data_IF_315589644752
#
_entry.id   IF_315589644752
#
_cell.length_a   1.000
_cell.length_b   1.000
_cell.length_c   1.000
_cell.angle_alpha   90.00
_cell.angle_beta   90.00
_cell.angle_gamma   90.00
#
_symmetry.space_group_name_H-M   'P 1'
#
loop_
_entity.id
_entity.type
_entity.pdbx_description
1 polymer ?
#
# COMPACT_ATOMS: atom_id res chain seq x y z
N UNK A 1 27.10 -26.49 2.28
CA UNK A 1 26.21 -25.85 4.00
C UNK A 1 26.06 -24.40 3.60
N UNK A 2 26.64 -23.85 2.66
CA UNK A 2 26.64 -22.22 2.41
C UNK A 2 25.44 -22.12 1.44
N UNK A 3 25.15 -23.03 0.70
CA UNK A 3 24.32 -22.82 -0.38
C UNK A 3 22.78 -22.71 0.09
N UNK A 4 22.73 -24.14 1.49
CA UNK A 4 21.61 -24.59 1.56
C UNK A 4 20.97 -23.55 2.53
N UNK A 5 22.37 -22.72 3.34
CA UNK A 5 21.43 -21.14 4.06
C UNK A 5 21.08 -20.12 2.83
N UNK A 6 21.26 -20.26 2.05
CA UNK A 6 21.11 -19.24 0.98
C UNK A 6 19.91 -19.28 0.42
N UNK A 7 19.95 -20.92 -0.27
CA UNK A 7 18.41 -20.99 -0.54
C UNK A 7 17.31 -20.77 0.28
N UNK A 8 17.34 -21.27 1.87
CA UNK A 8 16.33 -21.29 2.84
C UNK A 8 16.21 -19.28 2.94
N UNK A 9 17.10 -18.43 2.90
CA UNK A 9 16.80 -17.22 3.10
C UNK A 9 16.01 -16.71 1.52
N UNK A 10 16.40 -17.43 0.85
CA UNK A 10 15.33 -16.94 -0.40
C UNK A 10 13.56 -17.65 -0.52
N UNK A 11 13.74 -18.72 0.28
CA UNK A 11 12.72 -19.12 0.51
C UNK A 11 11.84 -18.22 1.66
N UNK A 12 12.26 -18.09 2.39
CA UNK A 12 11.84 -16.84 3.62
C UNK A 12 11.46 -15.86 2.81
N UNK A 13 12.30 -14.99 2.10
CA UNK A 13 11.85 -13.79 1.38
C UNK A 13 10.63 -14.15 0.15
N UNK A 14 10.19 -15.04 -0.30
CA UNK A 14 9.13 -15.81 -0.89
C UNK A 14 7.71 -15.60 0.11
N UNK A 15 8.41 -16.43 0.88
CA UNK A 15 7.12 -16.56 1.93
C UNK A 15 6.82 -15.08 2.56
N UNK A 16 7.71 -14.29 3.10
CA UNK A 16 7.54 -13.01 3.59
C UNK A 16 6.69 -12.11 2.09
N UNK A 17 6.79 -12.77 1.14
CA UNK A 17 6.17 -11.73 -0.23
C UNK A 17 4.56 -12.32 0.23
N UNK A 18 4.32 -13.51 0.43
CA UNK A 18 2.69 -13.78 0.39
C UNK A 18 2.28 -13.28 1.43
N UNK A 19 3.25 -12.93 2.94
CA UNK A 19 2.64 -12.51 3.70
C UNK A 19 2.29 -10.85 3.45
N UNK A 20 3.23 -10.55 2.56
CA UNK A 20 2.96 -9.02 2.26
C UNK A 20 1.54 -8.78 1.54
N UNK A 21 1.23 -9.92 0.41
CA UNK A 21 0.16 -10.05 -0.26
C UNK A 21 -1.14 -10.11 0.49
N UNK A 22 -1.15 -10.60 1.43
CA UNK A 22 -1.56 -11.61 2.51
C UNK A 22 -2.29 -9.42 2.80
N UNK A 23 -1.95 -9.21 3.48
CA UNK A 23 -1.81 -7.81 4.65
C UNK A 23 -2.67 -7.25 3.36
N UNK A 24 -2.03 -6.53 2.49
CA UNK A 24 -2.56 -5.52 1.62
C UNK A 24 -3.93 -5.85 1.16
N UNK A 25 -4.27 -6.72 0.23
CA UNK A 25 -5.33 -7.78 -0.28
C UNK A 25 -6.70 -8.02 0.84
N UNK A 26 -6.16 -8.14 2.33
CA UNK A 26 -7.17 -9.30 3.35
C UNK A 26 -7.90 -10.02 2.90
N UNK A 27 -6.78 -10.58 2.14
CA UNK A 27 -7.02 -11.97 1.61
C UNK A 27 -6.16 -13.28 1.95
N UNK A 28 -6.49 -14.84 1.99
CA UNK A 28 -5.94 -16.12 2.33
C UNK A 28 -4.90 -16.02 1.35
N UNK A 29 -4.02 -16.39 1.82
CA UNK A 29 -2.97 -17.25 0.35
C UNK A 29 -3.23 -18.03 -0.38
N UNK A 30 -4.05 -18.88 0.35
CA UNK A 30 -5.01 -20.25 -0.46
C UNK A 30 -6.10 -19.65 -0.17
N UNK A 31 -6.79 -19.76 -1.67
CA UNK A 31 -8.30 -19.31 -2.20
C UNK A 31 -8.97 -20.66 -2.62
N UNK A 32 -10.41 -20.61 -2.79
CA UNK A 32 -10.88 -21.52 -3.51
C UNK A 32 -11.01 -22.35 -3.03
N UNK A 33 -11.75 -24.06 -3.84
CA UNK A 33 -12.08 -24.75 -2.85
C UNK A 33 -11.24 -25.81 -2.73
N UNK A 34 -11.47 -27.36 -1.85
CA UNK A 34 -10.30 -28.19 -1.64
C UNK A 34 -10.04 -28.98 -3.16
N UNK A 35 -10.91 -28.65 -4.17
CA UNK A 35 -10.64 -29.53 -5.51
C UNK A 35 -10.18 -28.67 -6.35
N UNK A 36 -9.96 -27.39 -6.35
CA UNK A 36 -9.63 -26.47 -7.12
C UNK A 36 -8.81 -25.27 -6.06
N UNK A 37 -7.84 -25.36 -5.63
CA UNK A 37 -7.11 -24.38 -4.79
C UNK A 37 -6.52 -23.05 -6.13
N UNK A 38 -6.79 -21.88 -5.52
CA UNK A 38 -6.51 -20.90 -6.09
C UNK A 38 -5.41 -19.50 -5.30
N UNK A 39 -4.28 -19.46 -5.67
CA UNK A 39 -2.92 -18.93 -4.72
C UNK A 39 -3.31 -17.96 -4.86
N UNK A 40 -2.47 -17.05 -3.89
CA UNK A 40 -3.07 -15.41 -3.69
C UNK A 40 -2.32 -14.66 -4.93
N UNK A 41 -1.19 -15.03 -5.10
CA UNK A 41 0.22 -14.66 -6.36
C UNK A 41 -0.82 -14.59 -7.83
N UNK A 42 -0.96 -15.96 -8.11
CA UNK A 42 -2.33 -16.05 -9.16
C UNK A 42 -3.00 -14.67 -9.23
N UNK A 43 -3.91 -14.51 -7.96
CA UNK A 43 -5.20 -13.84 -8.26
C UNK A 43 -4.71 -12.12 -8.47
N UNK A 44 -4.00 -11.77 -7.45
CA UNK A 44 -2.94 -10.73 -7.66
C UNK A 44 -2.36 -10.37 -9.13
N UNK A 45 -1.63 -10.97 -9.53
CA UNK A 45 -1.18 -11.39 -11.16
C UNK A 45 -2.29 -10.88 -12.29
N UNK A 46 -3.38 -11.72 -11.97
CA UNK A 46 -4.77 -11.44 -12.61
C UNK A 46 -5.25 -9.80 -12.60
N UNK A 47 -5.27 -9.31 -11.60
CA UNK A 47 -5.81 -8.35 -11.10
C UNK A 47 -5.25 -6.86 -11.38
N UNK A 48 -3.87 -7.27 -11.68
CA UNK A 48 -2.72 -6.15 -11.46
C UNK A 48 -3.07 -5.92 -13.39
N UNK A 49 -3.76 -6.89 -14.29
CA UNK A 49 -3.80 -6.54 -15.75
C UNK A 49 -5.30 -5.31 -15.87
N UNK A 50 -5.37 -5.23 -14.66
CA UNK A 50 -6.82 -4.07 -14.40
C UNK A 50 -6.18 -2.84 -14.98
N UNK A 51 -4.99 -2.71 -14.04
CA UNK A 51 -4.77 -1.64 -13.22
C UNK A 51 -5.54 -0.90 -12.56
N UNK A 52 -6.30 -1.23 -11.64
CA UNK A 52 -6.77 -0.77 -10.36
C UNK A 52 -6.58 -1.29 -8.93
N UNK A 53 -5.71 -0.40 -8.40
CA UNK A 53 -5.05 -0.59 -7.42
C UNK A 53 -6.53 -0.57 -6.11
N UNK A 54 -7.38 0.01 -6.43
CA UNK A 54 -8.71 0.11 -5.49
C UNK A 54 -9.16 -1.62 -5.67
N UNK A 55 -9.23 -2.29 -6.43
CA UNK A 55 -9.97 -3.51 -6.72
C UNK A 55 -8.86 -4.86 -6.42
N UNK A 56 -7.42 -4.65 -5.84
CA UNK A 56 -6.28 -5.32 -4.96
C UNK A 56 -6.79 -5.05 -3.64
N UNK A 57 -6.56 -3.69 -3.36
CA UNK A 57 -6.48 -3.59 -2.01
C UNK A 57 -7.21 -3.85 -0.90
N UNK A 58 -6.94 -3.92 0.47
CA UNK A 58 -7.96 -4.38 1.29
C UNK A 58 -9.36 -3.68 1.11
N UNK A 59 -10.52 -3.54 0.96
CA UNK A 59 -11.79 -2.77 0.78
C UNK A 59 -12.06 -1.96 2.22
N UNK A 60 -11.68 -3.32 3.35
CA UNK A 60 -12.06 -2.82 4.69
C UNK A 60 -11.12 -1.27 5.45
N UNK A 61 -10.10 -1.07 4.54
CA UNK A 61 -9.38 0.53 4.34
C UNK A 61 -10.46 1.68 3.77
N UNK A 62 -11.22 1.40 2.75
CA UNK A 62 -12.46 2.58 2.72
C UNK A 62 -11.47 3.25 2.14
N UNK A 63 -10.20 2.81 0.97
CA UNK A 63 -9.43 4.34 0.21
C UNK A 63 -8.62 5.23 1.28
N UNK A 64 -8.11 4.58 2.49
CA UNK A 64 -7.62 5.50 3.80
C UNK A 64 -6.23 4.91 3.24
N UNK A 65 -6.03 5.17 1.78
CA UNK A 65 -4.31 5.12 1.43
C UNK A 65 -3.99 6.27 0.09
N UNK A 66 -2.90 6.51 0.12
CA UNK A 66 -2.23 6.91 -1.20
C UNK A 66 -2.32 5.98 -2.42
N UNK A 67 -2.48 6.03 -3.03
CA UNK A 67 -2.30 4.94 -4.44
C UNK A 67 -0.56 4.93 -4.90
N UNK A 68 0.12 5.86 -4.64
CA UNK A 68 1.57 5.91 -4.76
C UNK A 68 1.53 4.79 -4.46
N UNK A 69 1.80 5.05 -3.04
CA UNK A 69 2.52 4.12 -2.03
C UNK A 69 1.42 2.80 -1.57
N UNK A 70 0.30 2.44 -2.21
CA UNK A 70 -0.15 1.04 -2.24
C UNK A 70 0.51 0.54 -3.44
N UNK A 71 0.67 1.23 -4.85
CA UNK A 71 1.56 0.42 -5.65
C UNK A 71 3.37 0.30 -5.10
N UNK A 72 3.64 1.17 -4.63
CA UNK A 72 4.89 0.80 -4.08
C UNK A 72 5.06 -0.77 -3.05
N UNK A 73 4.27 -0.54 -2.12
CA UNK A 73 3.53 -1.73 -1.31
C UNK A 73 3.57 -2.71 -2.19
N UNK A 74 2.82 -2.93 -3.30
CA UNK A 74 2.41 -3.90 -4.07
C UNK A 74 3.79 -4.42 -5.21
N UNK A 75 4.27 -3.76 -5.47
CA UNK A 75 5.37 -3.93 -6.24
C UNK A 75 6.91 -4.72 -5.35
N UNK A 76 6.98 -3.98 -4.13
CA UNK A 76 7.94 -4.87 -3.34
C UNK A 76 7.41 -6.06 -2.99
N UNK A 77 5.95 -6.34 -2.60
CA UNK A 77 5.69 -7.54 -2.35
C UNK A 77 5.60 -8.62 -3.34
N UNK A 78 5.67 -7.98 -4.61
CA UNK A 78 5.79 -8.91 -6.09
C UNK A 78 6.94 -9.44 -6.42
N UNK A 79 7.87 -8.05 -6.30
CA UNK A 79 9.31 -8.99 -6.20
C UNK A 79 10.08 -9.85 -5.43
N UNK A 80 9.21 -10.04 -4.47
CA UNK A 80 9.37 -11.44 -3.48
C UNK A 80 9.16 -12.84 -4.27
N UNK A 81 8.40 -12.60 -4.76
CA UNK A 81 8.01 -13.98 -5.37
C UNK A 81 7.86 -14.75 -6.86
N UNK A 82 9.07 -14.33 -7.67
CA UNK A 82 9.90 -15.01 -9.23
C UNK A 82 9.80 -16.39 -8.29
N UNK A 83 9.54 -17.25 -9.28
CA UNK A 83 9.72 -18.93 -8.70
C UNK A 83 10.90 -18.79 -8.90
N UNK A 84 12.38 -17.90 -10.02
CA UNK A 84 13.14 -18.36 -9.52
C UNK A 84 14.05 -17.94 -8.51
N UNK A 85 14.96 -18.63 -7.30
CA UNK A 85 15.13 -17.96 -6.00
C UNK A 85 16.35 -16.61 -5.81
N UNK A 86 17.04 -16.41 -6.94
CA UNK A 86 18.35 -16.02 -7.23
C UNK A 86 17.50 -14.35 -8.18
N UNK A 87 16.35 -14.46 -8.55
CA UNK A 87 15.98 -13.13 -9.06
C UNK A 87 15.06 -12.83 -7.81
N UNK A 88 15.06 -13.14 -6.51
CA UNK A 88 14.06 -12.44 -5.02
C UNK A 88 15.49 -11.54 -4.57
N UNK A 89 15.00 -10.34 -4.10
CA UNK A 89 16.02 -9.65 -3.49
C UNK A 89 16.11 -9.95 -2.35
N UNK A 90 17.00 -9.72 -1.67
CA UNK A 90 17.33 -9.92 0.05
C UNK A 90 16.99 -9.11 0.93
N UNK A 91 16.28 -10.05 2.28
CA UNK A 91 15.24 -9.10 3.03
C UNK A 91 15.76 -7.39 3.60
N UNK A 92 16.91 -6.88 3.88
CA UNK A 92 17.57 -6.29 3.99
C UNK A 92 17.39 -4.40 2.57
N UNK A 93 17.34 -5.79 1.78
CA UNK A 93 16.62 -4.41 0.20
C UNK A 93 15.14 -3.91 0.49
N UNK A 94 14.35 -5.47 0.70
CA UNK A 94 12.75 -5.27 0.93
C UNK A 94 12.48 -4.45 2.43
N UNK A 95 13.22 -4.30 3.45
CA UNK A 95 13.27 -3.66 4.75
C UNK A 95 13.74 -2.33 4.03
N UNK A 96 14.80 -1.89 3.72
CA UNK A 96 14.89 -0.70 3.29
C UNK A 96 13.65 -0.25 2.48
N UNK A 97 12.85 -0.82 1.44
CA UNK A 97 12.30 -0.37 0.30
C UNK A 97 10.83 -0.38 1.23
N UNK A 98 10.37 -1.23 2.08
CA UNK A 98 9.62 -0.90 3.03
C UNK A 98 9.05 0.60 3.96
N UNK A 99 10.44 0.87 4.20
CA UNK A 99 10.71 1.87 5.21
C UNK A 99 10.33 3.29 4.00
N UNK A 100 10.88 2.95 3.02
CA UNK A 100 10.60 4.30 2.08
C UNK A 100 9.35 4.60 1.88
N UNK A 101 8.72 2.92 1.18
CA UNK A 101 6.79 3.10 1.39
C UNK A 101 6.26 3.83 2.50
N UNK A 102 6.46 3.40 3.58
CA UNK A 102 6.10 4.25 4.69
C UNK A 102 6.50 5.52 4.72
N UNK A 103 6.92 5.91 4.56
CA UNK A 103 7.85 7.33 4.80
C UNK A 103 6.93 7.86 3.47
N UNK A 104 7.13 7.35 2.51
CA UNK A 104 5.98 7.80 1.48
C UNK A 104 4.84 8.07 2.03
N UNK A 105 4.04 7.05 2.39
CA UNK A 105 2.66 7.50 2.72
C UNK A 105 2.67 8.47 4.03
N UNK A 106 3.50 8.58 4.96
CA UNK A 106 3.24 9.30 5.80
C UNK A 106 3.70 11.17 5.38
N UNK A 107 4.44 11.36 4.49
CA UNK A 107 4.76 12.25 3.55
C UNK A 107 3.32 12.57 2.83
N UNK A 108 2.62 11.87 2.55
CA UNK A 108 1.51 12.51 1.67
C UNK A 108 0.40 12.64 2.79
N UNK A 109 0.00 11.89 3.69
CA UNK A 109 -1.00 12.34 4.47
C UNK A 109 -0.25 13.94 5.28
N UNK A 110 0.68 13.90 5.38
CA UNK A 110 1.36 15.35 6.29
C UNK A 110 0.48 16.31 5.18
N UNK A 111 0.81 16.16 3.90
CA UNK A 111 0.31 16.92 2.80
C UNK A 111 -1.07 17.35 2.45
N UNK A 112 -1.98 16.39 2.62
CA UNK A 112 -3.43 16.15 2.68
C UNK A 112 -3.41 16.99 3.75
N UNK A 113 -3.11 16.91 5.09
CA UNK A 113 -3.39 17.05 6.47
C UNK A 113 -3.70 18.96 6.51
N UNK A 114 -2.00 19.21 5.82
CA UNK A 114 -1.44 20.69 5.64
C UNK A 114 -2.88 21.21 4.52
N UNK A 115 -3.57 20.86 3.54
CA UNK A 115 -4.12 21.17 2.42
C UNK A 115 -5.17 21.81 3.45
N UNK A 116 -5.97 21.05 4.25
CA UNK A 116 -6.93 20.65 4.66
C UNK A 116 -7.52 21.69 5.61
N UNK A 117 -6.15 21.75 6.56
CA UNK A 117 -6.00 23.01 7.59
C UNK A 117 -5.97 23.84 6.72
N UNK A 118 -5.44 24.48 5.45
CA UNK A 118 -5.11 25.97 5.12
C UNK A 118 -6.90 25.96 4.59
N UNK A 119 -7.34 25.30 3.96
CA UNK A 119 -8.63 25.23 3.17
C UNK A 119 -9.92 25.62 4.46
N UNK A 120 -9.47 25.33 5.66
CA UNK A 120 -10.61 25.17 6.66
C UNK A 120 -10.22 26.75 7.27
N UNK A 121 -8.81 27.09 7.30
CA UNK A 121 -8.55 28.82 8.17
C UNK A 121 -9.06 29.59 6.58
N UNK A 122 -8.98 29.39 5.87
CA UNK A 122 -9.89 30.03 4.95
C UNK A 122 -11.14 30.34 4.29
N UNK A 123 -11.91 29.22 4.68
CA UNK A 123 -13.13 29.09 4.84
C UNK A 123 -13.51 30.31 6.43
N UNK A 124 -12.68 30.39 7.60
CA UNK A 124 -12.77 30.88 8.68
C UNK A 124 -12.82 32.30 8.63
N UNK A 125 -11.80 32.90 7.39
CA UNK A 125 -11.40 34.02 7.38
C UNK A 125 -12.84 34.72 6.32
N UNK A 126 -13.36 33.60 5.64
CA UNK A 126 -14.17 34.45 4.74
C UNK A 126 -15.70 34.31 5.62
N UNK A 127 -15.47 34.00 6.46
CA UNK A 127 -17.04 33.68 7.13
C UNK A 127 -16.65 34.95 8.13
N UNK A 128 -15.75 35.34 9.02
CA UNK A 128 -15.36 36.68 9.83
C UNK A 128 -15.41 37.69 8.74
N UNK A 129 -15.44 38.08 7.07
CA UNK A 129 -15.31 39.12 6.59
C UNK A 129 -16.53 39.38 6.77
N UNK A 130 -17.46 38.15 5.95
CA UNK A 130 -18.85 38.48 6.02
C UNK A 130 -19.51 39.33 7.39
N UNK A 131 -19.07 38.60 8.24
CA UNK A 131 -19.91 39.23 9.68
C UNK A 131 -19.19 40.30 10.38
N UNK A 132 -18.40 41.03 9.38
CA UNK A 132 -17.64 42.07 9.33
C UNK A 132 -18.10 42.97 8.77
N UNK A 133 -18.87 42.66 7.39
CA UNK A 133 -19.89 43.56 6.84
C UNK A 133 -21.01 43.33 7.14
N UNK A 134 -21.14 42.90 8.12
CA UNK A 134 -22.91 42.84 8.43
C UNK A 134 -23.95 44.42 8.74
N UNK A 135 -25.21 44.20 8.95
CA UNK A 135 -25.26 45.68 8.92
C UNK A 135 -24.59 46.45 9.90
N UNK A 136 -24.45 47.90 8.86
CA UNK A 136 -24.11 48.88 9.19
C UNK A 136 -24.76 49.64 10.36
N UNK A 137 -24.84 49.52 11.84
CA UNK A 137 -24.98 50.39 12.73
C UNK A 137 -25.52 51.66 11.90
N UNK A 138 -26.38 52.27 11.83
CA UNK A 138 -26.32 53.60 11.72
C UNK A 138 -25.50 54.48 12.79
#
# INVERSE_FOLDING_TARGET
YHSSGSLNKRSDVYSFGVVLLEIVTGQSAIRGTPNKPSHIHSWVKLKLETRDIHAIVDPRLNGNYHVASAWKFLEIAMSCLPDVAIQRPDISHITSELKDCLSLEISLQRTVSKDRKSFIMDSMQIDFNESDIGPNPR
#
